data_IF_478938523548
#
_entry.id   IF_478938523548
#
_cell.length_a   1.000
_cell.length_b   1.000
_cell.length_c   1.000
_cell.angle_alpha   90.00
_cell.angle_beta   90.00
_cell.angle_gamma   90.00
#
_symmetry.space_group_name_H-M   'P 1'
#
loop_
_entity.id
_entity.type
_entity.pdbx_description
1 polymer ?
#
# COMPACT_ATOMS: atom_id res chain seq x y z
N UNK A 1 7.75 -0.89 -11.94
CA UNK A 1 6.19 -0.35 -11.69
C UNK A 1 5.43 -0.73 -10.70
N UNK A 2 6.07 -1.64 -10.12
CA UNK A 2 5.12 -1.93 -8.55
C UNK A 2 5.56 -1.38 -7.53
N UNK A 3 7.47 -0.83 -7.37
CA UNK A 3 7.44 -0.07 -6.40
C UNK A 3 7.08 1.21 -6.08
N UNK A 4 6.91 1.79 -7.69
CA UNK A 4 5.84 3.15 -8.03
C UNK A 4 4.32 3.24 -7.69
N UNK A 5 3.74 1.80 -7.99
CA UNK A 5 2.52 1.68 -7.34
C UNK A 5 2.43 1.85 -6.35
N UNK A 6 3.23 1.06 -5.42
CA UNK A 6 3.26 1.18 -3.75
C UNK A 6 3.33 2.59 -3.17
N UNK A 7 4.51 3.12 -3.63
CA UNK A 7 4.98 4.82 -3.41
C UNK A 7 3.47 5.33 -3.90
N UNK A 8 2.85 5.23 -4.44
CA UNK A 8 1.39 6.26 -4.78
C UNK A 8 0.73 5.68 -3.34
N UNK A 9 0.30 4.67 -3.23
CA UNK A 9 -0.47 4.24 -2.19
C UNK A 9 0.04 5.46 -0.82
N UNK A 10 1.44 5.54 -0.78
CA UNK A 10 2.64 6.40 0.56
C UNK A 10 2.20 7.66 0.17
N UNK A 11 1.62 7.95 -1.39
CA UNK A 11 1.81 9.37 -1.68
C UNK A 11 2.58 9.95 -2.91
N UNK A 12 3.15 9.26 -3.52
CA UNK A 12 3.96 9.72 -4.54
C UNK A 12 3.16 9.90 -5.70
N UNK A 13 3.28 11.22 -6.15
CA UNK A 13 2.08 11.63 -7.08
C UNK A 13 2.93 10.98 -8.82
N UNK A 14 3.79 11.10 -8.97
CA UNK A 14 4.75 10.24 -10.08
C UNK A 14 4.10 11.03 -11.52
N UNK A 15 4.18 11.90 -11.60
CA UNK A 15 4.30 13.43 -12.35
C UNK A 15 4.96 13.13 -13.32
N UNK A 16 4.90 13.35 -15.10
CA UNK A 16 6.07 13.80 -15.86
C UNK A 16 7.35 14.72 -15.18
N UNK A 17 8.56 14.04 -14.76
CA UNK A 17 9.62 14.39 -14.35
C UNK A 17 10.08 14.66 -12.62
N UNK A 18 9.07 13.48 -11.71
CA UNK A 18 8.99 13.37 -10.33
C UNK A 18 10.33 12.39 -10.16
N UNK A 19 10.96 11.87 -11.18
CA UNK A 19 11.98 10.73 -11.02
C UNK A 19 11.09 9.67 -10.41
N UNK A 20 12.44 8.99 -9.44
CA UNK A 20 11.83 7.78 -8.54
C UNK A 20 11.44 8.28 -7.75
N UNK A 21 10.13 6.90 -6.94
CA UNK A 21 9.79 7.31 -5.60
C UNK A 21 10.60 7.12 -4.15
N UNK A 22 10.96 7.76 -3.56
CA UNK A 22 11.53 8.01 -2.60
C UNK A 22 11.16 6.81 -1.24
N UNK A 23 12.17 6.59 -0.70
CA UNK A 23 11.76 5.43 0.42
C UNK A 23 10.59 5.93 1.43
N UNK A 24 10.40 7.12 1.96
CA UNK A 24 9.19 7.23 2.73
C UNK A 24 8.31 6.92 2.30
N UNK A 25 8.19 7.44 0.39
CA UNK A 25 6.98 7.42 0.22
C UNK A 25 6.30 5.32 -0.24
N UNK A 26 7.70 5.07 -0.20
CA UNK A 26 7.19 3.74 -0.41
C UNK A 26 7.18 2.75 0.80
N UNK A 27 7.72 2.99 1.78
CA UNK A 27 7.04 2.51 3.03
C UNK A 27 6.05 2.99 3.45
N UNK A 28 5.26 3.89 3.54
CA UNK A 28 4.23 4.52 3.54
C UNK A 28 3.11 3.88 2.93
N UNK A 29 3.70 3.78 1.62
CA UNK A 29 2.61 2.48 0.87
C UNK A 29 2.69 0.89 1.17
N UNK A 30 3.69 0.67 1.82
CA UNK A 30 3.42 -0.58 2.24
C UNK A 30 3.06 -1.23 3.48
N UNK A 31 3.25 -0.05 4.70
CA UNK A 31 2.39 -0.14 5.97
C UNK A 31 0.89 0.09 5.43
N UNK A 32 0.26 0.70 4.05
CA UNK A 32 -1.42 0.97 4.06
C UNK A 32 -1.72 -0.56 3.29
N UNK A 33 -0.64 -1.32 2.49
CA UNK A 33 -1.32 -2.41 2.12
C UNK A 33 -0.97 -3.31 3.30
N UNK A 34 -0.48 -3.63 4.25
CA UNK A 34 -0.43 -4.39 5.45
C UNK A 34 -1.02 -4.34 6.48
N UNK A 35 -2.14 -3.08 6.37
CA UNK A 35 -3.55 -2.58 6.81
C UNK A 35 -4.81 -3.67 6.18
N UNK A 36 -4.88 -3.49 4.48
CA UNK A 36 -5.47 -3.76 3.96
C UNK A 36 -5.39 -5.30 4.22
N UNK A 37 -3.94 -6.41 3.91
CA UNK A 37 -4.15 -7.48 4.76
C UNK A 37 -4.93 -7.77 5.57
N UNK A 38 -4.54 -7.50 6.67
CA UNK A 38 -4.86 -7.69 8.03
C UNK A 38 -6.13 -7.01 8.26
N UNK A 39 -6.95 -6.90 7.46
CA UNK A 39 -8.80 -6.14 7.54
C UNK A 39 -9.34 -7.44 6.85
N UNK A 40 -8.58 -8.46 5.78
CA UNK A 40 -9.07 -8.99 4.87
C UNK A 40 -8.93 -10.18 5.87
N UNK A 41 -8.15 -10.38 6.13
CA UNK A 41 -7.53 -11.83 7.41
C UNK A 41 -8.94 -11.66 8.61
N UNK A 42 -8.84 -10.53 9.03
CA UNK A 42 -10.31 -10.62 10.17
C UNK A 42 -11.35 -10.44 9.47
N UNK A 43 -11.60 -10.09 8.11
CA UNK A 43 -13.36 -10.47 7.69
C UNK A 43 -13.16 -11.88 7.18
N UNK A 44 -12.70 -12.35 6.54
CA UNK A 44 -12.60 -14.07 6.40
C UNK A 44 -12.57 -14.71 7.43
N UNK A 45 -11.84 -14.74 9.30
CA UNK A 45 -12.26 -15.28 10.34
C UNK A 45 -13.67 -15.04 11.03
N UNK A 46 -14.10 -13.78 10.76
CA UNK A 46 -15.34 -13.46 11.40
C UNK A 46 -16.51 -14.06 10.34
N UNK A 47 -16.45 -14.18 9.26
CA UNK A 47 -17.17 -15.03 8.41
C UNK A 47 -17.07 -16.13 8.85
N UNK A 48 -16.02 -17.15 8.90
CA UNK A 48 -15.85 -18.60 9.42
C UNK A 48 -16.59 -18.94 10.77
N UNK A 49 -16.99 -17.49 11.56
CA UNK A 49 -17.46 -17.78 12.93
C UNK A 49 -18.82 -17.44 12.71
N UNK A 50 -19.34 -17.01 11.65
CA UNK A 50 -20.76 -16.95 11.07
C UNK A 50 -21.64 -17.80 10.68
#
# INVERSE_FOLDING_TARGET
>A
DVLRQIAKLGGFLGRKGDGDPGAKSIWMGLQRIQDCIYGIQLAQELGELA
#
